data_IF_686756457106
#
_entry.id   IF_686756457106
#
_cell.length_a   1.000
_cell.length_b   1.000
_cell.length_c   1.000
_cell.angle_alpha   90.00
_cell.angle_beta   90.00
_cell.angle_gamma   90.00
#
_symmetry.space_group_name_H-M   'P 1'
#
loop_
_entity.id
_entity.type
_entity.pdbx_description
1 polymer ?
#
# COMPACT_ATOMS: atom_id res chain seq x y z
N UNK A 1 56.74 12.95 5.43
CA UNK A 1 55.78 13.46 5.45
C UNK A 1 53.88 13.74 4.04
N UNK A 2 54.30 11.79 3.90
CA UNK A 2 53.80 11.20 2.73
C UNK A 2 52.92 9.97 2.99
N UNK A 3 52.73 9.33 3.45
CA UNK A 3 52.30 7.76 3.69
C UNK A 3 50.72 8.14 4.54
N UNK A 4 51.03 8.58 5.35
CA UNK A 4 50.08 8.91 6.79
C UNK A 4 48.87 9.62 5.84
N UNK A 5 49.22 10.65 4.91
CA UNK A 5 48.52 11.62 4.47
C UNK A 5 47.79 11.25 2.84
N UNK A 6 48.31 10.32 2.43
CA UNK A 6 47.54 9.34 1.23
C UNK A 6 46.65 8.63 1.89
N UNK A 7 46.78 7.95 2.96
CA UNK A 7 46.48 6.76 3.85
C UNK A 7 44.67 7.71 4.20
N UNK A 8 45.08 8.38 4.62
CA UNK A 8 44.06 9.55 5.17
C UNK A 8 43.11 9.92 3.97
N UNK A 9 44.09 10.38 2.72
CA UNK A 9 42.87 11.03 2.05
C UNK A 9 42.41 9.47 1.15
N UNK A 10 43.31 8.51 0.95
CA UNK A 10 41.98 6.92 0.55
C UNK A 10 41.08 7.09 1.64
N UNK A 11 40.84 7.27 2.72
CA UNK A 11 39.97 6.72 3.93
C UNK A 11 38.59 7.96 3.40
N UNK A 12 38.98 9.12 3.14
CA UNK A 12 37.89 9.99 3.11
C UNK A 12 37.44 9.75 1.84
N UNK A 13 38.24 9.53 0.27
CA UNK A 13 37.66 8.94 -0.23
C UNK A 13 36.74 8.36 -0.62
N UNK A 14 37.41 7.09 -0.02
CA UNK A 14 35.98 5.86 0.20
C UNK A 14 34.93 5.74 1.09
N UNK A 15 35.10 7.01 2.25
CA UNK A 15 33.85 7.39 2.79
C UNK A 15 33.01 7.95 1.50
N UNK A 16 33.42 9.20 0.99
CA UNK A 16 32.57 9.75 -0.03
C UNK A 16 31.77 8.98 -0.64
N UNK A 17 32.57 7.99 -1.30
CA UNK A 17 32.04 6.99 -2.26
C UNK A 17 30.68 6.52 -1.69
N UNK A 18 31.09 6.11 -0.64
CA UNK A 18 30.37 5.29 0.24
C UNK A 18 29.05 6.06 0.71
N UNK A 19 29.33 7.25 0.94
CA UNK A 19 28.02 8.03 1.27
C UNK A 19 27.13 8.25 0.33
N UNK A 20 27.48 8.94 -1.38
CA UNK A 20 27.19 9.42 -2.12
C UNK A 20 26.72 8.13 -2.86
N UNK A 21 26.84 6.56 -3.08
CA UNK A 21 26.43 5.47 -3.27
C UNK A 21 25.16 5.46 -2.16
N UNK A 22 25.20 5.50 -0.91
CA UNK A 22 24.21 5.21 -0.50
C UNK A 22 22.75 6.00 -0.42
N UNK A 23 23.35 7.41 -0.73
CA UNK A 23 22.28 8.50 -1.06
C UNK A 23 21.85 8.14 -2.18
N UNK A 24 22.63 7.99 -3.54
CA UNK A 24 21.81 7.16 -4.77
C UNK A 24 21.05 6.34 -4.70
N UNK A 25 21.66 5.07 -4.12
CA UNK A 25 20.34 4.41 -3.76
C UNK A 25 19.21 4.39 -3.05
N UNK A 26 19.63 5.50 -2.24
CA UNK A 26 18.25 5.96 -1.04
C UNK A 26 17.66 7.08 -2.08
N UNK A 27 18.30 7.09 -3.32
CA UNK A 27 16.73 7.95 -4.20
C UNK A 27 16.60 7.12 -5.22
N UNK A 28 16.53 6.01 -5.28
CA UNK A 28 16.11 4.99 -6.37
C UNK A 28 14.53 5.27 -6.12
N UNK A 29 14.01 5.05 -6.64
CA UNK A 29 12.17 5.61 -6.72
C UNK A 29 11.55 3.74 -6.49
N UNK A 30 11.17 3.92 -5.14
CA UNK A 30 10.20 2.61 -5.56
C UNK A 30 8.85 3.19 -5.59
N UNK A 31 8.49 2.18 -6.17
CA UNK A 31 6.99 2.31 -6.70
C UNK A 31 5.77 1.46 -6.24
N UNK A 32 4.40 1.64 -5.65
CA UNK A 32 3.60 0.54 -5.46
C UNK A 32 3.32 0.29 -6.68
N UNK A 33 2.99 -1.35 -6.82
CA UNK A 33 2.12 -1.81 -7.89
C UNK A 33 0.90 -2.61 -7.02
N UNK A 34 -0.05 -2.17 -8.27
CA UNK A 34 -1.49 -3.14 -8.26
C UNK A 34 -0.79 -4.88 -8.95
N UNK A 35 -0.65 -6.02 -8.27
CA UNK A 35 -0.52 -7.04 -8.07
C UNK A 35 -1.81 -8.14 -8.20
N UNK A 36 -2.73 -7.92 -7.68
CA UNK A 36 -3.80 -8.74 -7.78
C UNK A 36 -5.32 -7.94 -7.27
N UNK A 37 -6.43 -8.48 -8.09
CA UNK A 37 -7.85 -7.44 -7.53
C UNK A 37 -8.81 -8.64 -7.58
N UNK A 38 -9.40 -8.58 -6.19
CA UNK A 38 -11.02 -9.33 -6.00
C UNK A 38 -11.68 -9.21 -6.94
N UNK A 39 -12.40 -9.21 -8.03
CA UNK A 39 -13.10 -9.11 -8.17
C UNK A 39 -14.58 -9.56 -8.02
N UNK A 40 -15.59 -9.07 -7.83
CA UNK A 40 -16.86 -8.90 -7.08
C UNK A 40 -17.84 -8.78 -8.15
N UNK A 41 -18.79 -9.71 -8.94
CA UNK A 41 -20.10 -9.68 -9.30
C UNK A 41 -21.05 -9.05 -8.86
N UNK A 42 -21.36 -7.59 -8.30
CA UNK A 42 -22.13 -6.63 -7.52
C UNK A 42 -23.17 -7.32 -7.71
N UNK A 43 -23.95 -7.61 -8.96
CA UNK A 43 -25.16 -7.66 -9.45
C UNK A 43 -25.58 -9.41 -8.73
N UNK A 44 -25.12 -10.32 -7.99
CA UNK A 44 -24.91 -11.74 -7.63
C UNK A 44 -25.43 -11.82 -6.26
N UNK A 45 -24.64 -10.42 -5.76
CA UNK A 45 -24.35 -10.55 -3.94
C UNK A 45 -25.56 -9.88 -3.19
N UNK A 46 -25.85 -10.74 -2.19
CA UNK A 46 -26.54 -10.81 -0.73
C UNK A 46 -26.19 -9.55 0.36
N UNK A 47 -26.53 -8.34 0.20
CA UNK A 47 -25.28 -7.36 1.30
C UNK A 47 -25.94 -7.50 2.65
N UNK A 48 -26.55 -8.70 3.11
CA UNK A 48 -26.63 -9.36 3.87
C UNK A 48 -25.75 -9.69 4.86
N UNK A 49 -24.00 -10.17 4.25
CA UNK A 49 -23.22 -10.65 4.54
C UNK A 49 -21.97 -9.24 4.69
N UNK A 50 -20.99 -9.66 6.07
CA UNK A 50 -20.18 -8.25 5.60
C UNK A 50 -18.98 -9.05 4.62
N UNK A 51 -18.22 -8.52 3.67
CA UNK A 51 -17.71 -8.34 2.39
C UNK A 51 -16.38 -8.22 2.67
N UNK A 52 -15.35 -9.03 2.35
CA UNK A 52 -13.92 -8.44 2.19
C UNK A 52 -13.06 -8.51 0.66
N UNK A 53 -12.97 -7.37 -0.08
CA UNK A 53 -12.46 -7.31 -0.69
C UNK A 53 -11.09 -7.25 -0.92
N UNK A 54 -9.89 -8.18 -1.39
CA UNK A 54 -8.46 -7.96 -1.21
C UNK A 54 -8.07 -7.39 -2.20
N UNK A 55 -6.91 -6.25 -2.30
CA UNK A 55 -6.19 -5.74 -3.38
C UNK A 55 -4.95 -5.90 -3.37
N UNK A 56 -4.60 -7.07 -3.84
CA UNK A 56 -2.56 -7.27 -3.47
C UNK A 56 -1.75 -6.09 -4.37
N UNK A 57 -0.97 -5.55 -3.18
CA UNK A 57 -0.02 -4.46 -3.31
C UNK A 57 1.70 -4.82 -3.62
N UNK A 58 1.93 -4.88 -4.49
CA UNK A 58 3.76 -4.76 -3.91
C UNK A 58 4.31 -3.50 -4.26
N UNK A 59 5.57 -3.26 -3.11
CA UNK A 59 6.54 -2.41 -3.33
C UNK A 59 7.73 -2.62 -3.65
N UNK A 60 8.08 -2.16 -4.96
CA UNK A 60 8.75 -2.51 -5.80
C UNK A 60 10.75 -1.72 -5.10
N UNK A 61 10.36 -0.63 -4.22
CA UNK A 61 12.05 -0.01 -3.53
C UNK A 61 11.92 -0.83 -2.40
N UNK A 62 13.96 -0.42 -2.49
CA UNK A 62 14.48 -1.26 -1.77
C UNK A 62 14.27 -0.95 -0.14
N UNK A 63 13.80 0.31 0.30
CA UNK A 63 13.91 0.53 1.58
C UNK A 63 11.74 0.31 1.67
N UNK A 64 11.99 -0.34 3.01
CA UNK A 64 10.08 -0.64 3.13
C UNK A 64 9.39 0.80 3.30
N UNK A 65 8.49 1.10 3.15
CA UNK A 65 7.92 2.18 3.69
C UNK A 65 7.04 1.90 4.75
N UNK A 66 6.52 3.18 5.35
CA UNK A 66 5.51 3.58 6.66
C UNK A 66 4.22 3.93 5.80
N UNK A 67 3.03 3.15 5.44
CA UNK A 67 1.88 3.38 5.03
C UNK A 67 1.37 4.43 5.93
N UNK A 68 0.61 5.92 5.48
CA UNK A 68 0.51 6.71 6.91
C UNK A 68 -1.32 6.66 6.10
N UNK A 69 -1.98 6.53 5.32
CA UNK A 69 -2.76 6.21 4.86
C UNK A 69 -3.42 5.83 3.32
N UNK A 70 -4.57 5.25 3.27
CA UNK A 70 -5.14 4.89 1.62
C UNK A 70 -6.23 5.77 1.30
N UNK A 71 -6.56 6.34 0.52
CA UNK A 71 -7.40 7.27 -0.45
C UNK A 71 -8.22 6.43 -1.48
N UNK A 72 -9.08 5.97 -1.77
CA UNK A 72 -9.83 5.86 -2.95
C UNK A 72 -10.50 6.90 -3.30
N UNK A 73 -9.98 7.23 -5.30
CA UNK A 73 -10.59 7.77 -5.88
C UNK A 73 -11.00 7.56 -7.01
N UNK A 74 -12.23 8.70 -7.24
CA UNK A 74 -13.37 7.67 -8.52
C UNK A 74 -13.74 9.28 -9.11
N UNK A 75 -14.42 8.90 -10.16
CA UNK A 75 -14.65 10.00 -10.90
C UNK A 75 -14.94 11.29 -10.57
N UNK A 76 -15.83 11.76 -9.97
CA UNK A 76 -16.64 12.40 -9.33
C UNK A 76 -16.78 12.76 -7.69
N UNK A 77 -15.68 11.15 -7.38
CA UNK A 77 -15.63 11.41 -5.63
C UNK A 77 -14.53 11.17 -4.49
N UNK A 78 -14.39 11.81 -4.01
CA UNK A 78 -12.82 11.36 -2.92
C UNK A 78 -13.22 10.82 -1.99
N UNK A 79 -13.37 9.65 -2.39
CA UNK A 79 -13.79 8.27 -0.88
C UNK A 79 -12.90 8.29 0.43
N UNK A 80 -12.85 9.61 1.18
CA UNK A 80 -11.50 9.09 2.35
C UNK A 80 -12.06 8.38 2.98
N UNK A 81 -10.85 7.36 3.58
CA UNK A 81 -11.42 6.68 4.21
C UNK A 81 -12.01 6.20 5.46
N UNK A 82 -12.71 7.12 5.99
CA UNK A 82 -12.98 7.33 7.75
C UNK A 82 -14.24 8.82 7.48
N UNK A 83 -14.25 9.91 6.36
CA UNK A 83 -15.78 10.48 6.60
C UNK A 83 -16.98 10.30 5.98
N UNK A 84 -17.15 9.79 4.64
CA UNK A 84 -18.20 9.51 4.49
C UNK A 84 -18.39 8.28 3.86
N UNK A 85 -17.70 7.19 3.58
CA UNK A 85 -17.88 5.50 3.63
C UNK A 85 -17.69 4.43 4.90
N UNK A 86 -18.29 4.17 4.79
CA UNK A 86 -18.40 2.71 6.33
C UNK A 86 -17.47 2.21 5.75
N UNK A 87 -16.39 1.91 5.30
CA UNK A 87 -15.66 0.89 4.93
C UNK A 87 -14.16 1.00 6.12
N UNK A 88 -14.16 -0.32 6.69
CA UNK A 88 -12.40 -0.57 6.94
C UNK A 88 -11.50 -1.50 6.17
N UNK A 89 -10.27 -0.37 6.26
CA UNK A 89 -9.18 -0.48 5.39
C UNK A 89 -7.86 -1.37 6.33
N UNK A 90 -7.90 -2.23 5.78
CA UNK A 90 -6.82 -3.90 6.78
C UNK A 90 -5.79 -3.60 5.41
N UNK A 91 -4.75 -4.31 6.40
CA UNK A 91 -3.57 -4.65 5.86
C UNK A 91 -2.89 -6.47 6.08
N UNK A 92 -3.41 -7.33 5.30
CA UNK A 92 -2.88 -8.63 5.34
C UNK A 92 -1.45 -8.75 4.52
N UNK A 93 -0.46 -9.16 5.58
CA UNK A 93 0.80 -9.54 5.21
C UNK A 93 0.19 -11.29 4.19
N UNK A 94 -0.50 -11.88 4.87
CA UNK A 94 0.06 -13.42 4.72
C UNK A 94 -1.07 -14.01 3.41
N UNK A 95 -0.76 -12.83 2.76
CA UNK A 95 -1.27 -13.27 1.06
C UNK A 95 -2.56 -13.57 1.02
N UNK A 96 -3.90 -13.90 1.46
CA UNK A 96 -5.16 -13.99 1.51
C UNK A 96 -6.29 -12.90 0.73
N UNK A 97 -5.71 -13.33 -0.79
CA UNK A 97 -6.50 -12.98 -2.15
C UNK A 97 -8.46 -13.76 -1.98
N UNK A 98 -9.05 -12.91 -1.77
CA UNK A 98 -10.50 -13.51 -2.32
C UNK A 98 -11.49 -12.57 -2.05
N UNK A 99 -13.17 -12.62 -2.24
CA UNK A 99 -14.17 -12.30 -1.00
C UNK A 99 -14.03 -13.63 -0.24
N UNK A 100 -13.85 -12.98 1.41
CA UNK A 100 -13.85 -14.54 2.25
C UNK A 100 -15.07 -13.30 3.36
N UNK A 101 -16.03 -14.18 3.68
CA UNK A 101 -16.98 -13.85 4.95
C UNK A 101 -16.21 -13.36 6.27
N UNK A 102 -16.67 -12.41 6.54
CA UNK A 102 -15.84 -12.21 8.26
C UNK A 102 -15.90 -13.37 9.47
N UNK A 103 -16.96 -14.07 9.23
CA UNK A 103 -16.73 -14.92 9.91
C UNK A 103 -15.63 -16.29 10.22
N UNK A 104 -15.08 -15.95 8.85
CA UNK A 104 -13.97 -16.59 8.34
C UNK A 104 -12.46 -16.22 8.74
N UNK A 105 -12.49 -15.20 8.64
CA UNK A 105 -11.07 -13.92 8.37
C UNK A 105 -10.92 -13.78 10.19
N UNK A 106 -11.79 -13.58 11.11
CA UNK A 106 -11.41 -12.32 11.97
C UNK A 106 -11.02 -13.63 13.14
N UNK A 107 -11.59 -14.50 13.40
CA UNK A 107 -10.96 -15.34 14.15
C UNK A 107 -9.62 -16.44 14.46
N UNK A 108 -9.07 -16.19 12.77
CA UNK A 108 -7.40 -16.74 12.40
C UNK A 108 -6.34 -15.78 11.97
N UNK A 109 -6.98 -14.36 11.98
CA UNK A 109 -6.36 -13.36 11.55
C UNK A 109 -6.66 -11.69 11.98
N UNK A 110 -5.67 -11.12 12.81
CA UNK A 110 -6.15 -9.77 12.83
C UNK A 110 -5.93 -9.05 11.99
N UNK A 111 -7.00 -8.29 11.72
CA UNK A 111 -6.23 -7.27 10.27
C UNK A 111 -6.04 -5.99 11.18
N UNK A 112 -5.19 -5.58 10.78
CA UNK A 112 -4.57 -3.98 11.12
C UNK A 112 -4.76 -3.43 10.11
N UNK A 113 -5.04 -2.13 11.36
CA UNK A 113 -5.48 -0.58 10.34
C UNK A 113 -4.70 0.06 9.49
N UNK A 114 -4.59 0.13 8.09
CA UNK A 114 -3.70 0.89 7.50
C UNK A 114 -2.67 2.44 8.12
N UNK A 115 -3.63 2.82 9.07
CA UNK A 115 -2.89 4.39 9.75
C UNK A 115 -1.32 3.86 10.18
N UNK A 116 -0.33 4.80 9.50
CA UNK A 116 0.75 4.38 10.49
C UNK A 116 1.19 2.71 9.91
N UNK A 117 0.97 1.84 9.19
CA UNK A 117 1.34 0.60 9.31
C UNK A 117 2.75 0.55 8.35
N UNK A 118 4.02 -0.16 8.84
CA UNK A 118 5.14 -0.41 9.00
C UNK A 118 5.49 -1.68 7.82
N UNK A 119 5.03 -1.41 6.97
CA UNK A 119 5.80 -2.38 5.58
C UNK A 119 6.47 -3.81 6.57
N UNK A 120 6.26 -4.58 6.53
CA UNK A 120 7.44 -5.76 6.65
C UNK A 120 7.82 -6.32 5.77
N UNK A 121 6.83 -6.54 4.63
CA UNK A 121 7.49 -7.25 3.70
C UNK A 121 7.18 -6.39 2.29
N UNK A 122 8.00 -6.64 1.39
CA UNK A 122 7.36 -5.87 0.04
C UNK A 122 5.99 -6.26 -0.58
N UNK A 123 5.12 -6.99 0.09
CA UNK A 123 3.78 -7.48 -0.33
C UNK A 123 2.91 -6.79 0.30
N UNK A 124 1.35 -6.73 0.24
CA UNK A 124 0.46 -6.41 0.92
C UNK A 124 -0.99 -6.88 0.27
N UNK A 125 -1.99 -6.65 1.12
CA UNK A 125 -3.42 -6.61 0.58
C UNK A 125 -3.80 -6.04 1.35
N UNK A 126 -4.50 -4.95 0.32
CA UNK A 126 -5.68 -4.17 0.70
C UNK A 126 -6.97 -4.49 1.57
N UNK A 127 -7.28 -4.70 2.31
CA UNK A 127 -8.71 -5.28 2.59
C UNK A 127 -9.61 -4.26 2.67
N UNK A 128 -10.66 -4.02 1.86
CA UNK A 128 -11.94 -3.56 2.05
C UNK A 128 -13.04 -4.46 2.35
N UNK A 129 -13.70 -3.61 3.94
CA UNK A 129 -14.47 -4.27 4.36
C UNK A 129 -15.96 -3.54 3.88
N UNK A 130 -16.85 -4.52 3.45
CA UNK A 130 -18.16 -3.81 3.20
C UNK A 130 -19.14 -4.06 3.97
N UNK A 131 -20.50 -3.76 4.54
CA UNK A 131 -21.49 -3.71 4.70
C UNK A 131 -23.07 -3.50 4.90
N UNK A 132 -22.96 -2.46 3.88
CA UNK A 132 -23.96 -1.66 3.14
C UNK A 132 -24.44 -1.53 1.84
N UNK A 133 -25.38 -1.89 1.24
CA UNK A 133 -26.46 -1.49 0.05
C UNK A 133 -25.48 -0.17 -0.41
N UNK A 134 -25.17 0.51 0.25
CA UNK A 134 -24.29 2.14 0.01
C UNK A 134 -23.14 1.64 -0.53
N UNK A 135 -22.34 1.13 0.02
CA UNK A 135 -21.04 0.34 -0.54
C UNK A 135 -20.87 0.20 -1.98
N UNK A 136 -22.01 -0.39 -2.60
CA UNK A 136 -21.86 -0.85 -4.20
C UNK A 136 -21.74 0.35 -4.75
N UNK A 137 -22.36 1.45 -4.41
CA UNK A 137 -21.41 2.54 -5.27
C UNK A 137 -20.34 2.82 -5.23
N UNK A 138 -19.53 2.34 -4.25
CA UNK A 138 -17.85 2.75 -3.97
C UNK A 138 -17.19 1.87 -5.17
N UNK A 139 -17.91 0.18 -5.50
CA UNK A 139 -17.30 -0.56 -6.49
C UNK A 139 -18.03 0.06 -7.45
N UNK A 140 -18.39 0.17 -8.31
CA UNK A 140 -18.82 0.82 -9.39
C UNK A 140 -17.98 2.36 -9.85
N UNK A 141 -17.77 2.78 -8.91
CA UNK A 141 -16.84 4.38 -8.94
C UNK A 141 -15.26 4.60 -8.70
N UNK A 142 -15.02 3.76 -7.96
CA UNK A 142 -13.50 3.50 -7.94
C UNK A 142 -12.62 3.40 -8.85
N UNK A 143 -11.56 4.25 -9.06
CA UNK A 143 -11.09 3.92 -10.56
C UNK A 143 -9.26 3.93 -9.99
N UNK A 144 -9.02 4.24 -8.97
CA UNK A 144 -7.32 4.30 -8.44
C UNK A 144 -7.45 4.36 -6.73
N UNK A 145 -6.04 3.94 -6.12
CA UNK A 145 -6.00 4.14 -4.86
C UNK A 145 -4.97 5.03 -5.15
N UNK A 146 -5.24 5.64 -3.87
CA UNK A 146 -3.95 6.88 -3.71
C UNK A 146 -2.84 6.37 -2.34
N UNK A 147 -2.19 6.06 -2.46
CA UNK A 147 -1.15 5.31 -1.12
C UNK A 147 -0.59 6.45 -0.31
N UNK A 148 -0.43 7.24 0.94
CA UNK A 148 0.39 8.43 1.32
C UNK A 148 1.32 7.85 2.30
N UNK A 149 2.73 7.66 2.14
CA UNK A 149 3.74 6.54 2.59
C UNK A 149 4.60 7.56 3.22
N UNK A 150 5.35 6.77 4.17
CA UNK A 150 6.80 7.82 4.36
C UNK A 150 7.80 6.86 4.29
N UNK A 151 9.24 7.32 3.86
CA UNK A 151 10.48 6.44 4.07
C UNK A 151 11.65 7.50 4.64
N UNK A 152 12.18 6.80 5.56
CA UNK A 152 12.71 7.89 6.76
C UNK A 152 12.01 9.34 6.95
N UNK A 153 11.02 9.12 7.31
CA UNK A 153 9.80 10.55 7.61
C UNK A 153 9.87 11.15 6.76
N UNK A 154 10.17 10.95 5.27
CA UNK A 154 9.76 11.82 4.19
C UNK A 154 8.66 11.82 4.09
N UNK A 155 7.82 12.19 3.69
CA UNK A 155 6.00 11.79 2.97
C UNK A 155 6.30 11.63 1.58
N UNK A 156 5.39 10.90 1.13
CA UNK A 156 5.10 10.91 -0.30
C UNK A 156 3.77 10.24 -0.29
N UNK A 157 3.46 10.65 -1.89
CA UNK A 157 2.14 10.12 -2.29
C UNK A 157 2.56 9.10 -3.75
N UNK A 158 1.61 8.17 -3.79
CA UNK A 158 1.36 7.56 -5.46
C UNK A 158 -0.18 7.08 -5.47
N UNK A 159 -0.14 7.17 -6.94
CA UNK A 159 -1.58 7.46 -7.51
C UNK A 159 -1.30 6.08 -8.36
N UNK A 160 -2.28 4.79 -8.35
CA UNK A 160 -2.73 3.72 -8.42
C UNK A 160 -3.76 3.19 -9.54
N UNK A 161 -3.94 3.25 -10.62
CA UNK A 161 -5.24 3.49 -11.22
C UNK A 161 -5.64 1.80 -11.35
N UNK A 162 -6.25 1.65 -11.49
CA UNK A 162 -7.15 0.03 -11.33
C UNK A 162 -7.49 -0.46 -13.04
N UNK A 163 -7.07 0.27 -13.65
CA UNK A 163 -6.98 0.23 -15.31
C UNK A 163 -7.88 -1.55 -15.50
N UNK A 164 -8.89 -1.35 -15.98
CA UNK A 164 -9.24 -2.50 -17.06
C UNK A 164 -8.48 -2.56 -17.98
N UNK A 165 -8.12 -3.90 -17.81
CA UNK A 165 -7.50 -4.60 -19.12
C UNK A 165 -8.46 -5.10 -20.17
N UNK A 166 -8.49 -4.06 -21.48
CA UNK A 166 -9.56 -3.82 -22.35
C UNK A 166 -9.40 -5.22 -23.24
#
# INVERSE_FOLDING_TARGET
MTETIKKRAAILLLCAIAAASLFYVSTLPGEFLITSRSSMDVESHDFSETILLGTGITWTGLWKPTILEVDFLGEDHFFKGQEELTFDLFIDEDRHIGSISEENLIPAHPLQEVKNFKMKEKYMNLIVRMSRKEDQMFLNNVRSIRIHYSIFGIRKSRIMDFIEEV
#
